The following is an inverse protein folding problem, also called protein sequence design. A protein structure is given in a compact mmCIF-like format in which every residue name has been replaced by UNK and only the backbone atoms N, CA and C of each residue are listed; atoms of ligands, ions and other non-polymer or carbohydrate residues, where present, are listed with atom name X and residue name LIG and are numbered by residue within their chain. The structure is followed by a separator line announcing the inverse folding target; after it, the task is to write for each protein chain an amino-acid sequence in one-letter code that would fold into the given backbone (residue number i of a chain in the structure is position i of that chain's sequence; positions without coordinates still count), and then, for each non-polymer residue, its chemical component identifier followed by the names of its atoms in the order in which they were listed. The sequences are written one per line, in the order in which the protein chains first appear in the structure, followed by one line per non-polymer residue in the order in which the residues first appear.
data_IF_692299465845
#
_entry.id   IF_692299465845
#
_cell.length_a   1.000
_cell.length_b   1.000
_cell.length_c   1.000
_cell.angle_alpha   90.00
_cell.angle_beta   90.00
_cell.angle_gamma   90.00
#
_symmetry.space_group_name_H-M   'P 1'
#
loop_
_entity.id
_entity.type
_entity.pdbx_description
1 polymer ?
#
# COMPACT_ATOMS: atom_id res chain seq x y z
N UNK A 1 62.07 28.96 -71.70
CA UNK A 1 61.86 27.64 -72.58
C UNK A 1 61.04 27.35 -72.64
N UNK A 2 59.89 26.92 -74.43
CA UNK A 2 58.93 26.45 -74.55
C UNK A 2 57.84 25.73 -73.48
N UNK A 3 56.72 25.90 -73.95
CA UNK A 3 56.06 26.10 -74.88
C UNK A 3 54.62 25.63 -74.99
N UNK A 4 53.59 26.49 -75.37
CA UNK A 4 52.34 25.82 -76.12
C UNK A 4 51.09 25.85 -75.13
N UNK A 5 49.79 26.38 -75.06
CA UNK A 5 48.47 26.69 -75.10
C UNK A 5 48.10 25.31 -76.13
N UNK A 6 46.48 24.61 -75.85
CA UNK A 6 45.19 25.75 -75.36
C UNK A 6 44.18 24.95 -74.96
N UNK A 7 43.14 25.33 -74.46
CA UNK A 7 41.66 25.27 -74.88
C UNK A 7 40.43 24.32 -74.62
N UNK A 8 39.80 24.26 -74.04
CA UNK A 8 38.32 24.22 -74.56
C UNK A 8 37.29 24.97 -73.00
N UNK A 9 37.06 26.02 -73.32
CA UNK A 9 35.15 26.03 -73.51
C UNK A 9 34.17 25.44 -72.74
N UNK A 10 33.13 26.32 -71.74
CA UNK A 10 32.44 27.02 -71.85
C UNK A 10 32.09 27.86 -70.96
N UNK A 11 31.37 29.17 -71.11
CA UNK A 11 30.92 29.68 -69.80
C UNK A 11 29.50 29.17 -69.42
N UNK A 12 28.64 29.35 -68.31
CA UNK A 12 27.62 29.69 -67.97
C UNK A 12 27.41 30.59 -66.58
N UNK A 13 27.67 31.78 -66.48
CA UNK A 13 27.26 32.48 -64.97
C UNK A 13 25.77 32.76 -65.07
N UNK A 14 25.20 32.64 -63.88
CA UNK A 14 24.19 33.57 -63.49
C UNK A 14 23.79 32.83 -62.03
N UNK A 15 23.70 33.80 -60.55
CA UNK A 15 23.45 35.06 -60.45
C UNK A 15 23.70 35.23 -58.88
N UNK A 16 24.78 35.71 -58.92
CA UNK A 16 24.28 37.15 -57.73
C UNK A 16 22.82 36.30 -56.10
N UNK A 17 23.64 36.80 -54.84
CA UNK A 17 23.37 37.40 -53.99
C UNK A 17 24.80 36.84 -52.83
N UNK A 18 25.20 38.30 -52.30
CA UNK A 18 25.67 38.95 -51.52
C UNK A 18 25.24 38.74 -49.69
N UNK A 19 25.13 38.20 -48.57
CA UNK A 19 25.26 38.49 -47.53
C UNK A 19 26.42 38.12 -46.51
N UNK A 20 27.08 38.78 -45.61
CA UNK A 20 27.57 38.01 -44.77
C UNK A 20 26.63 37.38 -43.82
N UNK A 21 27.21 36.50 -43.14
CA UNK A 21 27.07 35.48 -41.90
C UNK A 21 28.55 35.75 -40.88
N UNK A 22 28.31 36.45 -39.82
CA UNK A 22 28.86 36.72 -38.59
C UNK A 22 29.32 35.36 -38.28
N UNK A 23 30.65 34.45 -37.97
CA UNK A 23 30.72 33.60 -37.20
C UNK A 23 30.38 34.30 -35.51
N UNK A 24 29.44 33.13 -35.40
CA UNK A 24 28.84 33.20 -33.79
C UNK A 24 29.89 32.26 -33.44
N UNK A 25 30.29 32.29 -32.10
CA UNK A 25 31.36 30.84 -31.64
C UNK A 25 29.98 29.51 -31.03
N UNK A 26 30.11 28.63 -31.80
CA UNK A 26 29.47 27.20 -31.38
C UNK A 26 29.60 27.23 -30.39
N UNK A 27 28.82 27.62 -28.72
CA UNK A 27 28.57 26.92 -27.59
C UNK A 27 28.28 25.03 -28.06
N UNK A 28 29.42 24.60 -28.22
CA UNK A 28 28.56 23.06 -28.21
C UNK A 28 27.99 22.90 -26.88
N UNK A 29 26.64 22.54 -26.92
CA UNK A 29 25.66 21.92 -26.07
C UNK A 29 26.10 20.97 -25.35
N UNK A 30 26.73 20.93 -24.32
CA UNK A 30 27.27 19.37 -23.37
C UNK A 30 25.82 18.87 -23.29
N UNK A 31 25.13 18.55 -23.92
CA UNK A 31 23.76 17.81 -22.91
C UNK A 31 24.19 16.14 -23.01
N UNK A 32 24.44 15.93 -21.87
CA UNK A 32 24.58 14.86 -21.31
C UNK A 32 23.28 13.77 -21.58
N UNK A 33 23.37 12.89 -22.54
CA UNK A 33 22.41 12.49 -22.57
C UNK A 33 21.53 11.60 -21.16
N UNK A 34 21.77 11.07 -19.88
CA UNK A 34 21.62 10.75 -19.33
C UNK A 34 20.91 11.87 -17.97
N UNK A 35 20.38 12.93 -18.06
CA UNK A 35 19.59 13.51 -17.34
C UNK A 35 18.04 13.14 -17.65
N UNK A 36 17.51 12.71 -16.60
CA UNK A 36 16.44 11.66 -17.29
C UNK A 36 15.74 13.32 -16.90
N UNK A 37 14.42 13.53 -17.74
CA UNK A 37 13.81 14.84 -18.23
C UNK A 37 12.74 14.86 -16.81
N UNK A 38 12.87 15.33 -15.93
CA UNK A 38 11.98 15.37 -14.88
C UNK A 38 10.28 14.73 -15.46
N UNK A 39 9.75 13.64 -15.28
CA UNK A 39 8.52 13.95 -15.64
C UNK A 39 7.45 13.87 -14.82
N UNK A 40 6.39 14.78 -15.35
CA UNK A 40 5.68 15.03 -14.26
C UNK A 40 4.98 13.69 -13.60
N UNK A 41 4.46 13.84 -12.28
CA UNK A 41 4.10 12.44 -12.00
C UNK A 41 2.62 12.28 -12.75
N UNK A 42 1.69 11.34 -13.60
CA UNK A 42 0.23 11.40 -13.56
C UNK A 42 -0.17 11.89 -12.58
N UNK A 43 -0.83 12.76 -11.95
CA UNK A 43 -1.64 13.25 -10.86
C UNK A 43 -2.84 12.31 -11.03
N UNK A 44 -3.48 11.57 -9.89
CA UNK A 44 -4.40 10.77 -9.67
C UNK A 44 -5.82 11.53 -9.49
N UNK A 45 -7.02 10.87 -9.90
CA UNK A 45 -7.76 12.21 -9.94
C UNK A 45 -8.57 12.48 -8.93
N UNK A 46 -8.35 12.27 -7.67
CA UNK A 46 -8.77 12.03 -6.25
C UNK A 46 -7.72 11.92 -5.07
N UNK A 47 -7.64 12.41 -4.14
CA UNK A 47 -6.96 12.43 -2.69
C UNK A 47 -7.31 11.10 -2.34
N UNK A 48 -6.28 10.17 -1.75
CA UNK A 48 -6.57 9.03 -0.69
C UNK A 48 -7.11 9.66 0.57
N UNK A 49 -7.81 9.68 1.33
CA UNK A 49 -8.01 9.76 2.70
C UNK A 49 -8.08 8.85 3.59
N UNK A 50 -6.74 8.05 4.20
CA UNK A 50 -6.69 7.14 4.71
C UNK A 50 -7.03 6.50 5.90
N UNK A 51 -7.44 5.79 6.48
CA UNK A 51 -7.89 5.47 8.15
C UNK A 51 -6.90 3.86 8.19
N UNK A 52 -5.89 4.50 8.94
CA UNK A 52 -5.13 2.97 9.37
C UNK A 52 -5.85 2.81 11.08
N UNK A 53 -6.77 1.64 10.74
CA UNK A 53 -7.46 1.36 11.74
C UNK A 53 -7.03 0.02 12.38
N UNK A 54 -6.91 0.21 13.65
CA UNK A 54 -6.48 -1.38 14.47
C UNK A 54 -5.36 -1.14 15.34
N UNK A 55 -4.33 -2.04 16.49
CA UNK A 55 -3.87 -2.00 17.28
C UNK A 55 -2.47 -1.44 17.29
N UNK A 56 -1.64 -1.72 18.22
CA UNK A 56 -0.33 -1.43 18.08
C UNK A 56 0.30 -1.72 16.98
N UNK A 57 -0.28 -2.71 16.04
CA UNK A 57 0.95 -2.63 14.84
C UNK A 57 0.56 -1.36 14.01
N UNK A 58 -1.22 -1.07 13.92
CA UNK A 58 -1.51 -0.23 13.33
C UNK A 58 -0.59 1.60 14.01
N UNK A 59 -0.65 1.33 15.36
CA UNK A 59 0.25 2.67 15.87
C UNK A 59 1.93 2.66 15.41
N UNK A 60 2.38 1.64 14.94
CA UNK A 60 3.65 1.67 15.09
C UNK A 60 4.54 1.31 16.34
N UNK A 61 3.71 0.43 17.09
CA UNK A 61 4.44 0.35 18.34
C UNK A 61 6.04 -0.48 18.03
N UNK A 62 6.88 -0.47 18.86
CA UNK A 62 8.15 -0.86 18.94
C UNK A 62 9.11 -0.86 17.62
N UNK A 63 8.49 0.27 16.77
CA UNK A 63 9.34 1.03 15.58
C UNK A 63 9.83 1.87 16.40
N UNK A 64 11.31 2.69 16.08
CA UNK A 64 12.01 3.34 16.77
C UNK A 64 11.83 4.71 16.31
N UNK A 65 10.79 5.02 15.03
CA UNK A 65 10.47 6.23 14.64
C UNK A 65 8.90 6.34 15.45
N UNK A 66 8.20 5.73 15.67
CA UNK A 66 6.92 5.43 16.19
C UNK A 66 6.00 5.27 15.34
N UNK A 67 6.65 5.39 13.65
CA UNK A 67 5.31 5.54 12.48
C UNK A 67 5.30 3.98 12.09
N UNK A 68 5.74 3.02 12.21
CA UNK A 68 5.25 1.87 11.71
C UNK A 68 5.28 1.47 10.27
N UNK A 69 4.58 1.02 9.83
CA UNK A 69 4.46 0.76 8.28
C UNK A 69 3.90 1.85 7.70
N UNK A 70 2.91 3.51 8.31
CA UNK A 70 2.07 4.23 7.82
C UNK A 70 3.45 5.21 7.24
N UNK A 71 4.64 5.73 7.30
CA UNK A 71 5.87 6.45 6.45
C UNK A 71 6.07 5.72 5.86
N UNK A 72 6.24 4.56 5.26
CA UNK A 72 6.96 3.74 4.11
C UNK A 72 5.87 3.70 3.02
N UNK A 73 4.15 3.34 3.66
CA UNK A 73 3.53 3.30 2.65
C UNK A 73 2.69 4.77 2.00
N UNK A 74 2.97 5.62 3.02
CA UNK A 74 2.42 7.12 2.10
C UNK A 74 3.76 7.68 1.06
N UNK A 75 4.76 7.14 1.53
CA UNK A 75 5.51 7.53 0.61
C UNK A 75 5.67 7.05 -0.41
N UNK A 76 5.27 5.62 -0.71
CA UNK A 76 4.84 5.30 -1.84
C UNK A 76 3.57 5.59 -2.58
N UNK A 77 2.90 5.75 -1.86
CA UNK A 77 1.61 6.25 -2.23
C UNK A 77 1.76 7.55 -2.59
N UNK A 78 2.60 8.55 -2.21
CA UNK A 78 2.95 9.75 -2.88
C UNK A 78 4.00 9.77 -4.00
N UNK A 79 4.67 8.86 -4.08
CA UNK A 79 5.93 8.62 -5.45
C UNK A 79 4.92 8.04 -6.66
N UNK A 80 3.87 6.93 -6.35
CA UNK A 80 2.83 6.84 -7.61
C UNK A 80 1.94 7.75 -8.02
N UNK A 81 1.75 8.71 -7.58
CA UNK A 81 0.92 10.01 -7.77
C UNK A 81 -0.03 10.21 -7.34
N UNK A 82 -0.12 9.68 -6.18
CA UNK A 82 -1.56 10.24 -5.05
C UNK A 82 -1.29 11.20 -4.21
N UNK A 83 -2.63 11.88 -4.16
CA UNK A 83 -2.50 13.08 -2.68
C UNK A 83 -2.85 12.20 -1.65
N UNK A 84 -2.23 12.72 -0.41
CA UNK A 84 -2.77 11.18 0.50
C UNK A 84 -2.75 12.64 1.98
N UNK A 85 -4.02 11.79 2.45
CA UNK A 85 -4.37 12.57 3.34
C UNK A 85 -4.69 11.32 4.60
N UNK A 86 -3.57 11.25 5.79
CA UNK A 86 -3.81 9.98 6.81
C UNK A 86 -4.84 10.79 7.68
N UNK A 87 -5.47 10.22 8.28
CA UNK A 87 -7.22 10.58 8.99
C UNK A 87 -6.95 8.92 10.54
N UNK A 88 -7.50 9.96 11.37
CA UNK A 88 -7.85 9.20 12.59
C UNK A 88 -7.49 10.15 13.94
N UNK A 89 -7.94 9.60 14.86
CA UNK A 89 -8.12 10.10 16.46
C UNK A 89 -6.68 10.27 17.17
N UNK A 90 -5.67 9.57 16.94
CA UNK A 90 -4.28 9.63 17.60
C UNK A 90 -3.16 9.99 16.34
N UNK A 91 -2.31 10.34 16.79
CA UNK A 91 -1.15 10.88 16.05
C UNK A 91 0.08 10.52 17.17
N UNK A 92 1.18 9.31 16.43
CA UNK A 92 2.31 9.67 16.88
C UNK A 92 3.26 9.26 15.93
N UNK A 93 4.86 9.62 15.48
CA UNK A 93 5.56 8.90 14.92
C UNK A 93 6.16 10.47 14.45
N UNK A 94 7.33 10.54 13.67
CA UNK A 94 8.12 11.27 13.08
C UNK A 94 7.66 11.63 11.64
N UNK A 95 6.78 10.89 11.19
CA UNK A 95 6.16 11.66 9.68
C UNK A 95 5.36 12.98 10.21
N UNK A 96 4.97 13.92 8.85
CA UNK A 96 4.36 15.05 9.28
C UNK A 96 2.78 14.42 9.12
N UNK A 97 2.20 13.45 8.57
CA UNK A 97 0.82 12.66 7.86
C UNK A 97 1.21 11.89 9.10
N UNK A 98 1.09 11.87 10.75
CA UNK A 98 1.21 11.16 11.32
C UNK A 98 -0.05 10.55 12.20
N UNK A 99 -1.16 10.78 11.36
CA UNK A 99 -2.55 10.43 12.21
C UNK A 99 -2.89 9.13 11.59
N UNK A 100 -3.70 8.33 12.99
CA UNK A 100 -4.20 7.14 12.94
C UNK A 100 -5.08 6.65 13.62
N UNK A 101 -5.64 5.73 13.46
CA UNK A 101 -6.49 4.87 15.18
C UNK A 101 -5.95 3.25 15.37
N UNK A 102 -5.03 3.47 15.34
CA UNK A 102 -3.98 2.52 15.90
C UNK A 102 -4.06 2.14 17.87
N UNK A 103 -4.98 1.43 18.44
CA UNK A 103 -4.85 1.13 19.74
C UNK A 103 -4.34 0.05 19.97
N UNK A 104 -3.50 0.19 21.33
CA UNK A 104 -2.40 -0.91 21.84
C UNK A 104 -3.43 -1.73 22.56
N UNK A 105 -3.31 -3.04 22.25
CA UNK A 105 -3.89 -3.77 23.19
C UNK A 105 -5.54 -4.29 22.79
N UNK A 106 -6.16 -3.40 21.74
CA UNK A 106 -7.68 -3.66 21.07
C UNK A 106 -7.62 -4.79 20.45
N UNK A 107 -8.66 -5.51 20.79
CA UNK A 107 -9.44 -6.34 20.14
C UNK A 107 -10.48 -6.15 19.32
N UNK A 108 -10.97 -7.07 18.02
CA UNK A 108 -11.87 -6.37 17.05
C UNK A 108 -13.07 -5.45 17.83
N UNK A 109 -13.65 -6.79 19.09
CA UNK A 109 -14.89 -5.79 19.13
C UNK A 109 -14.89 -4.18 20.30
N UNK A 110 -13.54 -4.04 20.49
CA UNK A 110 -13.37 -3.09 20.75
C UNK A 110 -13.03 -1.98 19.74
N UNK A 111 -12.17 -2.35 18.74
CA UNK A 111 -12.37 -1.29 17.45
C UNK A 111 -13.37 -1.08 16.79
N UNK A 112 -14.38 -2.62 16.64
CA UNK A 112 -15.36 -1.98 16.28
C UNK A 112 -16.25 -1.49 17.24
N UNK A 113 -16.44 -1.08 18.53
CA UNK A 113 -17.17 -0.36 19.24
C UNK A 113 -16.54 1.68 18.61
N UNK A 114 -15.29 1.71 18.67
CA UNK A 114 -14.38 2.60 18.05
C UNK A 114 -15.11 3.54 16.63
N UNK A 115 -14.97 2.29 16.09
CA UNK A 115 -15.26 2.59 14.81
C UNK A 115 -16.74 3.76 14.91
N UNK A 116 -17.31 3.17 15.57
CA UNK A 116 -18.83 4.16 15.45
C UNK A 116 -18.53 5.63 15.75
N UNK A 117 -17.61 5.91 16.56
CA UNK A 117 -17.87 7.30 16.55
C UNK A 117 -16.61 7.98 15.94
N UNK A 118 -16.44 7.39 15.33
CA UNK A 118 -15.02 7.74 14.55
C UNK A 118 -16.24 7.96 12.75
N UNK A 119 -17.39 7.89 12.19
CA UNK A 119 -17.89 7.66 11.10
C UNK A 119 -17.97 8.68 10.44
N UNK A 120 -17.60 9.83 11.21
CA UNK A 120 -17.79 11.28 10.78
C UNK A 120 -16.45 11.46 9.93
N UNK A 121 -16.00 11.26 9.81
CA UNK A 121 -14.08 11.36 9.43
C UNK A 121 -14.50 11.00 7.86
N UNK A 122 -15.10 9.76 7.45
CA UNK A 122 -15.51 9.83 6.05
C UNK A 122 -14.44 9.13 5.43
N UNK A 123 -13.50 8.42 5.68
CA UNK A 123 -12.45 8.26 5.00
C UNK A 123 -12.94 6.59 3.20
N UNK A 124 -12.24 7.25 2.47
CA UNK A 124 -12.44 6.51 0.98
C UNK A 124 -11.66 5.39 1.00
N UNK A 125 -10.73 4.92 1.81
CA UNK A 125 -9.75 4.26 2.14
C UNK A 125 -10.00 3.68 3.46
N UNK A 126 -9.87 2.42 4.07
CA UNK A 126 -9.43 1.92 5.50
C UNK A 126 -8.34 1.00 5.15
N UNK A 127 -7.06 0.94 6.04
CA UNK A 127 -6.45 0.11 6.40
C UNK A 127 -6.80 -0.95 7.49
N UNK A 128 -7.36 -2.21 7.60
CA UNK A 128 -7.80 -2.80 8.73
C UNK A 128 -6.95 -4.12 9.36
N UNK A 129 -5.96 -3.88 9.97
CA UNK A 129 -5.32 -4.46 10.72
C UNK A 129 -6.24 -5.19 12.66
N UNK A 130 -7.03 -5.85 12.85
CA UNK A 130 -7.20 -6.07 14.25
C UNK A 130 -7.21 -7.74 14.42
N UNK A 131 -7.20 -8.51 15.52
CA UNK A 131 -7.57 -9.72 15.74
C UNK A 131 -6.26 -10.46 16.56
N UNK A 132 -4.86 -9.46 16.16
CA UNK A 132 -3.75 -10.07 17.22
C UNK A 132 -3.84 -10.22 18.72
N UNK A 133 -4.67 -9.10 19.19
CA UNK A 133 -4.77 -8.99 20.59
C UNK A 133 -5.76 -10.20 20.82
N UNK A 134 -6.89 -10.56 20.57
CA UNK A 134 -7.88 -11.66 19.95
C UNK A 134 -7.19 -12.73 20.49
N UNK A 135 -6.25 -13.10 19.37
CA UNK A 135 -5.57 -15.11 19.44
C UNK A 135 -4.74 -14.28 21.16
N UNK A 136 -3.60 -13.23 21.29
CA UNK A 136 -3.17 -13.12 22.50
C UNK A 136 -3.98 -13.44 23.62
N UNK A 137 -5.09 -12.75 23.62
CA UNK A 137 -6.05 -12.85 25.00
C UNK A 137 -7.10 -13.77 25.14
N UNK A 138 -6.64 -15.52 24.22
CA UNK A 138 -7.72 -15.97 23.55
C UNK A 138 -9.29 -15.81 23.86
N UNK A 139 -9.54 -14.81 23.21
CA UNK A 139 -10.89 -14.14 23.20
C UNK A 139 -11.75 -14.43 22.06
N UNK A 140 -12.57 -15.31 22.07
CA UNK A 140 -13.53 -15.60 20.79
C UNK A 140 -12.77 -15.88 19.65
N UNK A 141 -11.80 -16.57 19.72
CA UNK A 141 -11.33 -16.85 18.42
C UNK A 141 -12.24 -17.44 16.58
N UNK A 142 -12.58 -18.37 17.41
CA UNK A 142 -13.65 -19.31 16.98
C UNK A 142 -14.58 -18.26 16.30
N UNK A 143 -14.85 -16.67 16.58
CA UNK A 143 -15.94 -16.15 15.97
C UNK A 143 -15.36 -14.69 15.44
N UNK A 144 -14.03 -14.68 15.55
CA UNK A 144 -13.24 -13.79 15.23
C UNK A 144 -13.51 -13.02 13.38
N UNK A 145 -13.28 -14.02 12.45
CA UNK A 145 -14.51 -13.73 11.03
C UNK A 145 -15.93 -13.19 11.37
N UNK A 146 -16.78 -13.90 12.38
CA UNK A 146 -17.97 -12.79 12.29
C UNK A 146 -18.09 -11.82 13.10
N UNK A 147 -17.12 -11.60 13.67
CA UNK A 147 -16.97 -10.17 14.77
C UNK A 147 -16.40 -8.77 13.21
N UNK A 148 -15.33 -9.57 12.77
CA UNK A 148 -14.94 -8.75 11.57
C UNK A 148 -15.56 -8.42 10.23
N UNK A 149 -16.51 -9.18 10.15
CA UNK A 149 -18.14 -9.30 9.38
C UNK A 149 -18.99 -8.20 9.83
N UNK A 150 -19.03 -8.22 10.87
CA UNK A 150 -20.16 -7.79 11.48
C UNK A 150 -19.17 -6.00 11.28
N UNK A 151 -18.10 -5.64 11.73
CA UNK A 151 -17.49 -4.27 11.81
C UNK A 151 -17.55 -4.04 10.22
N UNK A 152 -17.10 -4.98 8.92
CA UNK A 152 -17.18 -4.51 7.80
C UNK A 152 -18.14 -3.88 7.31
N UNK A 153 -19.67 -4.61 7.51
CA UNK A 153 -20.58 -4.32 7.16
C UNK A 153 -21.00 -3.04 7.87
N UNK A 154 -20.50 -2.46 9.20
CA UNK A 154 -21.08 -1.31 10.02
C UNK A 154 -20.32 -0.37 8.87
N UNK A 155 -18.99 -0.58 8.79
CA UNK A 155 -18.00 0.60 7.56
C UNK A 155 -18.74 0.63 6.48
N UNK A 156 -19.56 -0.29 5.75
CA UNK A 156 -19.54 -0.45 4.23
C UNK A 156 -20.90 0.82 4.65
N UNK A 157 -21.62 0.51 5.43
CA UNK A 157 -22.97 0.81 5.49
C UNK A 157 -23.14 2.12 6.10
N UNK A 158 -22.07 2.72 6.52
CA UNK A 158 -22.18 4.06 6.67
C UNK A 158 -21.05 5.00 6.64
N UNK A 159 -20.29 4.29 5.08
CA UNK A 159 -19.01 5.27 4.85
C UNK A 159 -18.86 5.02 3.75
N UNK A 160 -20.20 5.51 2.90
CA UNK A 160 -20.33 5.71 0.95
C UNK A 160 -19.16 5.55 0.50
N UNK A 161 -18.60 4.77 -0.62
CA UNK A 161 -17.57 5.12 -1.44
C UNK A 161 -16.51 4.58 -0.84
N UNK A 162 -15.99 3.89 0.38
CA UNK A 162 -15.07 3.50 1.02
C UNK A 162 -14.64 2.11 0.48
N UNK A 163 -13.04 1.91 0.25
CA UNK A 163 -12.70 0.44 -0.26
C UNK A 163 -12.44 0.04 1.29
N UNK A 164 -12.56 -0.77 1.45
CA UNK A 164 -11.72 -1.39 2.42
C UNK A 164 -10.62 -2.77 2.38
N UNK A 165 -9.06 -1.87 2.85
CA UNK A 165 -8.05 -3.21 2.55
C UNK A 165 -8.30 -4.07 4.20
N UNK A 166 -8.33 -5.48 4.08
CA UNK A 166 -8.17 -6.24 5.01
C UNK A 166 -6.79 -6.80 5.29
N UNK A 167 -6.10 -6.77 5.99
CA UNK A 167 -5.45 -7.58 6.26
C UNK A 167 -5.36 -9.03 7.17
N UNK A 168 -4.78 -10.03 6.53
CA UNK A 168 -4.84 -11.26 7.86
C UNK A 168 -4.28 -10.36 8.71
N UNK A 169 -3.64 -11.23 9.92
CA UNK A 169 -2.46 -10.84 10.99
C UNK A 169 -1.06 -11.09 10.69
N UNK A 170 -0.16 -10.66 11.13
CA UNK A 170 1.36 -10.82 11.10
C UNK A 170 1.47 -12.30 11.34
N UNK A 171 2.67 -12.68 11.69
CA UNK A 171 3.17 -13.53 12.44
C UNK A 171 2.98 -13.08 13.81
N UNK A 172 2.15 -14.46 14.48
CA UNK A 172 2.09 -13.93 16.55
C UNK A 172 2.90 -14.76 16.66
N UNK A 173 4.14 -14.91 17.36
CA UNK A 173 5.05 -16.00 17.55
C UNK A 173 4.57 -16.26 19.16
N UNK A 174 4.06 -15.96 19.61
CA UNK A 174 3.34 -16.02 21.13
C UNK A 174 2.36 -16.71 21.11
N UNK A 175 1.20 -17.00 19.80
CA UNK A 175 -0.14 -17.81 19.72
C UNK A 175 -0.01 -17.93 18.32
N UNK A 176 0.23 -18.93 18.01
CA UNK A 176 0.66 -18.64 16.53
C UNK A 176 -0.43 -19.78 15.44
N UNK A 177 -1.03 -20.99 16.16
CA UNK A 177 -2.40 -21.74 15.92
C UNK A 177 -3.20 -20.59 15.74
N UNK A 178 -3.43 -20.01 17.01
CA UNK A 178 -4.61 -18.92 17.41
C UNK A 178 -4.63 -17.62 16.20
N UNK A 179 -3.43 -17.64 15.78
CA UNK A 179 -2.92 -16.30 14.55
C UNK A 179 -3.54 -16.83 13.21
N UNK A 180 -3.16 -17.93 13.33
CA UNK A 180 -3.25 -18.94 11.70
C UNK A 180 -5.12 -18.36 11.63
N UNK A 181 -5.76 -19.31 12.50
CA UNK A 181 -7.35 -19.20 12.88
C UNK A 181 -8.22 -18.23 12.25
N UNK A 182 -7.76 -17.01 12.92
CA UNK A 182 -7.69 -15.88 12.63
C UNK A 182 -7.65 -15.41 11.24
N UNK A 183 -6.54 -15.77 10.76
CA UNK A 183 -5.95 -15.39 9.46
C UNK A 183 -6.93 -16.49 8.18
N UNK A 184 -7.25 -17.32 8.33
CA UNK A 184 -7.75 -18.63 8.02
C UNK A 184 -9.54 -17.45 7.86
N UNK A 185 -10.23 -17.24 8.80
CA UNK A 185 -11.40 -17.01 9.00
C UNK A 185 -11.49 -15.72 7.71
N UNK A 186 -10.41 -14.74 7.88
CA UNK A 186 -10.02 -13.36 7.25
C UNK A 186 -10.12 -13.71 5.58
N UNK A 187 -9.69 -14.99 5.10
CA UNK A 187 -9.24 -15.43 3.29
C UNK A 187 -10.63 -15.54 3.36
N UNK A 188 -11.42 -16.58 4.16
CA UNK A 188 -12.76 -17.18 3.88
C UNK A 188 -14.02 -16.04 3.53
N UNK A 189 -14.09 -15.18 4.75
CA UNK A 189 -14.70 -13.99 4.71
C UNK A 189 -14.46 -13.08 3.88
N UNK A 190 -13.07 -12.62 2.99
CA UNK A 190 -12.99 -11.76 2.02
C UNK A 190 -13.46 -12.57 0.62
N UNK A 191 -13.20 -13.90 0.58
CA UNK A 191 -13.92 -14.45 -0.35
C UNK A 191 -15.37 -14.15 -0.52
N UNK A 192 -16.31 -14.36 0.91
CA UNK A 192 -17.90 -14.22 1.09
C UNK A 192 -17.62 -12.77 0.70
N UNK A 193 -17.29 -12.16 0.65
CA UNK A 193 -17.68 -10.32 0.87
C UNK A 193 -17.42 -9.92 -0.70
N UNK A 194 -16.08 -10.98 -1.51
CA UNK A 194 -15.67 -10.10 -2.86
C UNK A 194 -16.88 -11.07 -4.00
N UNK A 195 -17.19 -12.10 -3.51
CA UNK A 195 -18.50 -12.40 -4.24
C UNK A 195 -19.86 -11.56 -4.32
N UNK A 196 -19.89 -10.82 -3.41
CA UNK A 196 -21.40 -9.54 -3.20
C UNK A 196 -20.68 -8.67 -3.51
N UNK A 197 -19.51 -8.28 -4.34
CA UNK A 197 -19.76 -7.59 -4.86
C UNK A 197 -18.89 -6.12 -3.81
N UNK A 198 -18.42 -6.72 -2.72
CA UNK A 198 -17.62 -5.82 -1.96
C UNK A 198 -16.67 -4.69 -2.34
N UNK A 199 -16.34 -3.63 -2.28
CA UNK A 199 -14.77 -3.50 -2.71
C UNK A 199 -13.99 -3.70 -1.53
N UNK A 200 -13.92 -4.83 -0.70
CA UNK A 200 -12.82 -5.37 0.22
C UNK A 200 -11.60 -5.91 -0.66
N UNK A 201 -10.67 -5.68 -0.48
CA UNK A 201 -9.38 -6.69 -0.68
C UNK A 201 -8.44 -6.60 0.37
N UNK A 202 -7.98 -8.19 -0.01
CA UNK A 202 -7.04 -8.87 1.17
C UNK A 202 -5.77 -8.41 1.31
N UNK A 203 -4.80 -7.81 2.38
CA UNK A 203 -3.70 -7.81 2.10
C UNK A 203 -3.07 -8.93 2.82
N UNK A 204 -2.62 -9.84 2.29
CA UNK A 204 -2.12 -11.05 2.97
C UNK A 204 -0.69 -10.98 3.52
N UNK A 205 -0.57 -11.06 4.81
CA UNK A 205 0.76 -10.43 5.29
C UNK A 205 1.10 -11.82 6.35
N UNK A 206 0.43 -12.87 6.03
CA UNK A 206 0.51 -14.57 6.55
C UNK A 206 1.96 -14.96 6.18
N UNK A 207 2.30 -14.62 4.22
CA UNK A 207 3.38 -15.41 3.66
C UNK A 207 4.74 -14.31 3.82
N UNK A 208 4.49 -13.28 4.17
CA UNK A 208 5.56 -11.93 4.33
C UNK A 208 6.42 -11.45 5.34
N UNK A 209 5.46 -11.44 6.55
CA UNK A 209 5.72 -10.94 7.66
C UNK A 209 6.27 -12.36 9.03
N UNK A 210 7.69 -12.58 9.24
CA UNK A 210 7.78 -14.09 9.59
C UNK A 210 8.54 -13.80 10.56
N UNK A 211 8.12 -15.10 11.71
CA UNK A 211 8.69 -14.87 12.87
C UNK A 211 10.61 -13.93 13.06
N UNK A 212 11.53 -14.12 11.93
CA UNK A 212 12.25 -13.12 12.79
C UNK A 212 12.66 -12.05 12.54
N UNK A 213 11.55 -11.26 12.07
CA UNK A 213 10.74 -10.30 11.48
C UNK A 213 10.60 -9.34 12.79
N UNK A 214 10.00 -10.13 14.04
CA UNK A 214 9.18 -9.97 15.16
C UNK A 214 10.79 -9.12 16.45
N UNK A 215 10.02 -8.43 16.78
CA UNK A 215 10.89 -7.46 18.48
C UNK A 215 10.84 -8.50 19.48
N UNK A 216 9.46 -8.84 19.71
CA UNK A 216 8.82 -9.27 20.94
C UNK A 216 7.87 -10.27 20.82
N UNK A 217 8.39 -11.11 19.49
CA UNK A 217 7.22 -12.04 18.90
C UNK A 217 6.22 -11.85 18.41
N UNK A 218 5.34 -10.28 18.37
CA UNK A 218 4.44 -10.38 18.28
C UNK A 218 4.74 -8.44 16.83
N UNK A 219 5.39 -7.56 17.61
CA UNK A 219 5.62 -6.30 16.89
C UNK A 219 6.68 -6.60 15.65
N UNK A 220 6.63 -6.23 14.51
CA UNK A 220 7.41 -6.31 13.75
C UNK A 220 8.41 -5.10 14.11
N UNK A 221 9.55 -5.74 13.17
CA UNK A 221 10.92 -4.77 13.45
C UNK A 221 10.71 -3.62 12.06
N UNK A 222 11.54 -2.58 12.12
CA UNK A 222 11.77 -1.72 11.28
C UNK A 222 11.87 -1.92 10.02
N UNK A 223 12.37 -3.54 9.50
CA UNK A 223 12.47 -3.83 8.29
C UNK A 223 11.23 -4.67 8.01
N UNK A 224 10.04 -5.24 9.38
CA UNK A 224 8.91 -5.64 8.61
C UNK A 224 7.74 -4.76 8.63
N UNK A 225 7.84 -3.72 9.17
CA UNK A 225 7.31 -2.80 8.81
C UNK A 225 7.34 -1.99 7.48
N UNK A 226 8.34 -2.14 7.43
CA UNK A 226 8.47 -1.63 5.58
C UNK A 226 8.24 -2.77 4.63
N UNK A 227 8.24 -4.30 5.39
CA UNK A 227 7.37 -4.89 4.31
C UNK A 227 6.49 -5.25 4.57
N UNK A 228 5.47 -5.03 5.75
CA UNK A 228 4.41 -4.86 5.57
C UNK A 228 3.66 -3.50 4.98
N UNK A 229 4.51 -2.31 4.66
CA UNK A 229 3.90 -1.17 3.94
C UNK A 229 4.15 -1.97 2.46
N UNK A 230 4.74 -2.87 1.62
CA UNK A 230 4.79 -3.68 0.61
C UNK A 230 3.45 -4.20 -0.10
N UNK A 231 3.26 -4.97 0.93
CA UNK A 231 1.46 -5.69 1.13
C UNK A 231 0.49 -4.93 1.19
N UNK A 232 0.48 -3.73 1.95
CA UNK A 232 -0.67 -2.92 1.64
C UNK A 232 -0.59 -2.19 0.50
N UNK A 233 0.67 -1.70 0.22
CA UNK A 233 0.69 -1.20 -1.14
C UNK A 233 0.18 -1.95 -2.65
N UNK A 234 0.47 -3.26 -2.55
CA UNK A 234 0.13 -4.16 -3.65
C UNK A 234 -1.34 -4.07 -3.24
N UNK A 235 -2.01 -4.64 -2.40
CA UNK A 235 -3.35 -4.60 -2.13
C UNK A 235 -4.31 -3.20 -2.42
N UNK A 236 -3.57 -2.62 -2.62
CA UNK A 236 -3.84 -0.57 -2.73
C UNK A 236 -3.98 -0.77 -4.64
N UNK A 237 -2.99 -1.38 -4.88
CA UNK A 237 -2.86 -1.89 -6.49
C UNK A 237 -3.82 -2.21 -7.17
N UNK A 238 -3.98 -3.25 -6.84
CA UNK A 238 -5.69 -4.49 -7.15
C UNK A 238 -6.74 -3.68 -6.93
N UNK A 239 -6.88 -3.17 -5.52
CA UNK A 239 -8.11 -1.99 -5.65
C UNK A 239 -8.18 -0.93 -6.51
N UNK A 240 -6.95 0.01 -7.01
CA UNK A 240 -7.17 0.54 -8.40
C UNK A 240 -7.07 -0.12 -9.35
N UNK A 241 -6.42 -1.22 -9.73
CA UNK A 241 -6.57 -2.05 -10.84
C UNK A 241 -8.17 -2.72 -11.15
N UNK A 242 -8.73 -2.65 -10.00
CA UNK A 242 -10.31 -3.30 -9.98
C UNK A 242 -11.29 -1.98 -10.26
N UNK A 243 -10.64 -1.06 -10.20
CA UNK A 243 -11.26 0.54 -10.01
C UNK A 243 -12.52 0.50 -8.97
N UNK A 244 -12.09 -0.36 -7.51
CA UNK A 244 -12.28 0.18 -6.27
C UNK A 244 -12.63 1.61 -5.65
N UNK A 245 -11.54 2.02 -6.41
CA UNK A 245 -10.38 3.30 -5.48
C UNK A 245 -11.72 4.38 -5.37
N UNK A 246 -12.48 4.99 -5.07
CA UNK A 246 -13.82 6.34 -5.36
C UNK A 246 -12.97 7.63 -4.47
N UNK A 247 -13.27 8.53 -5.03
CA UNK A 247 -13.43 10.13 -4.68
C UNK A 247 -14.11 10.01 -3.01
N UNK A 248 -13.18 10.85 -2.48
CA UNK A 248 -13.48 11.13 -0.56
C UNK A 248 -14.90 11.50 -0.82
N UNK A 249 -16.03 11.33 -0.06
CA UNK A 249 -17.39 12.09 0.22
C UNK A 249 -16.56 13.55 1.48
N UNK A 250 -17.33 14.45 0.67
CA UNK A 250 -17.17 15.92 1.63
C UNK A 250 -17.72 15.68 3.25
N UNK A 251 -17.20 16.55 3.47
CA UNK A 251 -17.90 16.64 4.94
C UNK A 251 -17.91 18.12 5.28
N UNK A 252 -18.34 17.95 6.52
CA UNK A 252 -18.14 19.53 6.98
C UNK A 252 -16.87 20.13 7.18
N UNK A 253 -15.90 19.46 7.46
CA UNK A 253 -14.73 19.69 7.48
C UNK A 253 -13.93 19.62 6.78
N UNK A 254 -14.40 18.81 5.34
CA UNK A 254 -13.35 18.61 4.32
C UNK A 254 -14.22 18.48 2.76
N UNK A 255 -13.56 19.55 2.25
CA UNK A 255 -14.58 19.80 1.14
C UNK A 255 -14.04 19.12 -0.30
N UNK A 256 -13.39 18.14 -0.14
CA UNK A 256 -13.23 16.98 -1.25
C UNK A 256 -11.60 16.73 -1.92
N UNK A 257 -11.06 18.21 -1.33
CA UNK A 257 -9.83 18.53 -2.16
C UNK A 257 -8.69 18.38 -0.71
N UNK A 258 -7.47 17.93 -1.37
CA UNK A 258 -6.15 18.61 -0.08
C UNK A 258 -6.10 19.63 -0.62
N UNK A 259 -6.01 21.03 0.44
CA UNK A 259 -5.43 22.22 -0.53
C UNK A 259 -3.81 22.38 -0.21
N UNK A 260 -3.01 23.25 -1.23
CA UNK A 260 -1.56 22.96 -1.83
C UNK A 260 -0.95 23.62 -0.30
N UNK A 261 -1.75 24.25 0.67
CA UNK A 261 -0.91 24.73 1.94
C UNK A 261 -0.70 23.64 2.56
N UNK A 262 -1.99 22.67 2.78
CA UNK A 262 -2.11 21.58 3.49
C UNK A 262 -1.15 20.76 3.13
N UNK A 263 -1.10 20.39 2.11
CA UNK A 263 -0.46 19.23 1.29
C UNK A 263 1.22 19.35 1.32
N UNK A 264 1.83 20.61 1.33
CA UNK A 264 3.50 21.25 1.74
C UNK A 264 3.23 21.18 3.40
N UNK A 265 2.33 20.81 4.11
CA UNK A 265 2.82 20.67 5.75
C UNK A 265 2.48 19.02 5.88
N UNK A 266 1.43 18.70 5.11
CA UNK A 266 1.66 16.77 5.10
C UNK A 266 2.66 16.06 4.33
N UNK A 267 3.42 16.68 3.19
CA UNK A 267 4.64 16.16 2.79
C UNK A 267 5.93 15.69 3.32
N UNK A 268 5.88 14.67 3.69
CA UNK A 268 7.25 13.53 3.88
C UNK A 268 7.85 13.03 3.20
N UNK A 269 7.82 13.03 1.98
CA UNK A 269 8.10 12.23 0.90
C UNK A 269 9.55 12.52 0.18
N UNK A 270 10.76 11.39 0.38
CA UNK A 270 11.84 12.15 0.25
C UNK A 270 12.12 11.47 -1.41
N UNK A 271 11.50 10.92 -2.29
CA UNK A 271 11.54 10.39 -3.50
C UNK A 271 11.27 8.98 -3.14
N UNK A 272 11.69 7.81 -4.17
CA UNK A 272 11.29 5.90 -4.25
C UNK A 272 11.80 5.65 -2.99
N UNK A 273 10.41 5.46 -1.93
CA UNK A 273 10.68 4.66 -0.65
C UNK A 273 11.61 3.44 -0.79
N UNK A 274 12.18 2.93 -1.69
CA UNK A 274 12.40 1.61 -2.32
C UNK A 274 11.89 0.44 -1.19
N UNK A 275 10.79 0.22 -1.38
CA UNK A 275 9.94 -0.78 -1.16
C UNK A 275 10.39 -2.24 -1.55
N UNK A 276 10.57 -2.97 -0.55
CA UNK A 276 10.69 -4.27 -0.98
C UNK A 276 10.01 -4.78 -1.86
N UNK A 277 10.22 -5.85 -2.79
CA UNK A 277 8.96 -6.39 -3.84
C UNK A 277 8.55 -7.38 -3.16
N UNK A 278 7.30 -7.34 -3.74
CA UNK A 278 6.47 -8.38 -3.06
C UNK A 278 4.82 -8.49 -4.22
N UNK A 279 4.80 -9.46 -4.03
CA UNK A 279 4.09 -10.50 -5.48
C UNK A 279 2.87 -10.97 -4.90
N UNK A 280 1.61 -9.99 -4.64
CA UNK A 280 0.78 -10.59 -4.08
C UNK A 280 0.33 -12.06 -4.03
N UNK A 281 -0.26 -12.58 -3.65
CA UNK A 281 -1.22 -13.72 -3.87
C UNK A 281 -2.55 -13.10 -4.88
N UNK A 282 -3.25 -14.28 -5.31
CA UNK A 282 -4.22 -13.95 -6.05
C UNK A 282 -5.55 -13.97 -5.07
N UNK A 283 -6.52 -12.85 -5.03
CA UNK A 283 -7.32 -12.93 -3.99
C UNK A 283 -8.09 -13.82 -3.80
N UNK A 284 -8.86 -14.08 -2.55
CA UNK A 284 -9.14 -15.25 -2.45
C UNK A 284 -10.92 -15.18 -2.78
N UNK A 285 -11.32 -16.24 -4.09
CA UNK A 285 -12.97 -16.62 -4.20
C UNK A 285 -13.37 -17.38 -4.15
N UNK A 286 -14.62 -17.62 -3.92
CA UNK A 286 -15.12 -18.48 -3.73
C UNK A 286 -15.36 -19.55 -5.28
N UNK A 287 -14.68 -20.98 -5.26
CA UNK A 287 -15.24 -21.62 -6.52
C UNK A 287 -16.45 -22.20 -5.75
N UNK A 288 -17.61 -22.04 -6.43
CA UNK A 288 -19.04 -22.62 -6.37
C UNK A 288 -18.37 -23.65 -7.22
N UNK A 289 -18.34 -25.02 -6.73
CA UNK A 289 -18.39 -26.50 -6.98
C UNK A 289 -19.76 -27.13 -6.92
N UNK A 290 -19.96 -27.30 -8.36
CA UNK A 290 -21.81 -27.80 -8.66
C UNK A 290 -22.09 -29.02 -7.72
N UNK A 291 -20.60 -29.64 -6.42
CA UNK A 291 -21.27 -30.47 -5.53
C UNK A 291 -21.69 -30.29 -4.50
N UNK A 292 -22.72 -30.66 -3.88
CA UNK A 292 -23.93 -30.19 -2.94
C UNK A 292 -22.74 -30.45 -1.55
N UNK A 293 -21.90 -30.59 -1.41
CA UNK A 293 -21.21 -31.50 -0.19
C UNK A 293 -20.24 -29.46 0.02
N UNK A 294 -20.78 -28.45 1.05
CA UNK A 294 -20.10 -27.59 2.03
C UNK A 294 -18.60 -28.37 2.49
N UNK A 295 -17.82 -29.21 1.78
CA UNK A 295 -16.46 -29.62 2.00
C UNK A 295 -15.16 -28.13 1.81
N UNK A 296 -15.10 -27.41 2.97
CA UNK A 296 -13.85 -27.04 3.37
C UNK A 296 -12.93 -27.81 2.92
N UNK A 297 -12.31 -27.44 1.46
CA UNK A 297 -11.07 -28.27 1.39
C UNK A 297 -10.24 -27.09 0.85
N UNK A 298 -9.63 -26.42 1.05
CA UNK A 298 -8.61 -25.39 0.85
C UNK A 298 -7.30 -25.92 1.61
N UNK A 299 -6.55 -26.78 0.47
CA UNK A 299 -5.40 -27.22 0.48
C UNK A 299 -4.38 -27.40 1.55
N UNK A 300 -4.20 -28.00 1.88
CA UNK A 300 -3.32 -28.55 3.06
C UNK A 300 -2.03 -27.98 2.57
N UNK A 301 -1.67 -27.84 1.73
CA UNK A 301 0.07 -27.86 0.83
C UNK A 301 0.68 -26.19 1.63
N UNK A 302 0.09 -25.41 2.01
CA UNK A 302 0.79 -24.00 2.87
C UNK A 302 1.13 -24.28 4.64
N UNK A 303 0.26 -25.37 4.98
CA UNK A 303 0.34 -25.88 6.53
C UNK A 303 1.54 -26.82 6.78
N UNK A 304 1.91 -27.42 6.38
CA UNK A 304 2.78 -28.50 6.25
C UNK A 304 4.15 -27.82 6.19
N UNK A 305 4.70 -27.22 5.52
CA UNK A 305 5.91 -26.60 5.18
C UNK A 305 6.09 -25.48 6.24
N UNK A 306 5.25 -24.75 7.16
CA UNK A 306 5.54 -24.12 8.24
C UNK A 306 6.08 -24.55 9.08
N UNK A 307 5.15 -26.04 9.45
CA UNK A 307 5.65 -26.80 10.81
C UNK A 307 6.96 -27.41 10.77
N UNK A 308 7.58 -27.74 9.30
CA UNK A 308 8.77 -28.66 8.84
C UNK A 308 10.09 -27.44 9.60
N UNK A 309 10.03 -26.19 9.54
CA UNK A 309 10.93 -25.61 9.88
C UNK A 309 11.09 -25.42 11.03
N UNK A 310 9.65 -25.16 12.23
CA UNK A 310 9.73 -25.04 13.76
C UNK A 310 11.06 -26.05 14.16
N UNK A 311 10.48 -27.85 13.44
CA UNK A 311 10.93 -28.94 14.04
C UNK A 311 12.50 -28.91 13.98
N UNK A 312 13.08 -28.10 12.78
CA UNK A 312 14.51 -28.10 12.62
C UNK A 312 15.11 -27.16 13.53
N UNK A 313 14.24 -25.81 13.35
CA UNK A 313 15.66 -24.89 14.55
C UNK A 313 15.17 -25.53 16.25
N UNK A 314 14.86 -26.86 16.74
CA UNK A 314 14.57 -26.94 18.06
C UNK A 314 15.77 -27.96 18.10
N UNK A 315 16.38 -28.66 17.19
CA UNK A 315 17.42 -29.70 17.20
C UNK A 315 18.87 -28.74 17.19
N UNK A 316 18.87 -27.66 17.03
CA UNK A 316 20.00 -26.72 16.69
C UNK A 316 20.42 -25.88 17.77
N UNK A 317 20.25 -26.11 19.45
CA UNK A 317 20.85 -25.59 20.12
C UNK A 317 21.19 -27.04 20.79
#
# INVERSE_FOLDING_TARGET
MRQLTPIFWVVQACLIWLTLVSASPVISDLSDPNVSALQARDTKPFPLRILPLGASITMGYKSKDGNGYRKWLRQQLRYAGWEVDMIGTLKNGTMHDNDHDGHIGWRIDQIAAHAKTIISQQPNLILLNAGTNDALQDYKVDTAGKRMDSLLTYLFDNIPNTTIILSTLTFNGKNPELGTDISTQYLELAAERRAQNDRLVIADMSTFIQWDQLVDKIHPTAAGYKEMASVWWAAIQEAEKEGFLEAPKSTTTYNGTISKTREKQLDDSTGDPSLPAYTAPPQPTITVSNDSTRSGQWHLWTVGVQMIMVCIALFYV
#
